data_IF_204539503456
#
_entry.id   IF_204539503456
#
_cell.length_a   1.000
_cell.length_b   1.000
_cell.length_c   1.000
_cell.angle_alpha   90.00
_cell.angle_beta   90.00
_cell.angle_gamma   90.00
#
_symmetry.space_group_name_H-M   'P 1'
#
loop_
_entity.id
_entity.type
_entity.pdbx_description
1 polymer ?
#
# COMPACT_ATOMS: atom_id res chain seq x y z
N UNK A 1 10.42 -30.95 14.51
CA UNK A 1 12.16 -29.88 14.12
C UNK A 1 12.25 -30.00 12.94
N UNK A 2 11.98 -31.33 12.35
CA UNK A 2 12.41 -31.31 10.63
C UNK A 2 12.06 -30.34 9.65
N UNK A 3 11.00 -30.37 9.77
CA UNK A 3 10.94 -29.05 8.67
C UNK A 3 10.91 -27.87 8.43
N UNK A 4 11.42 -27.14 9.96
CA UNK A 4 12.15 -25.85 10.57
C UNK A 4 13.58 -25.85 9.95
N UNK A 5 14.33 -27.09 10.68
CA UNK A 5 16.01 -27.15 10.02
C UNK A 5 15.84 -27.38 8.54
N UNK A 6 15.11 -27.97 7.69
CA UNK A 6 15.21 -27.85 6.11
C UNK A 6 14.85 -26.68 5.71
N UNK A 7 13.81 -25.86 5.77
CA UNK A 7 13.95 -24.72 5.28
C UNK A 7 15.13 -23.63 6.54
N UNK A 8 15.23 -23.86 7.40
CA UNK A 8 16.74 -23.26 8.07
C UNK A 8 18.04 -23.25 6.91
N UNK A 9 18.07 -24.58 6.84
CA UNK A 9 19.16 -25.23 5.52
C UNK A 9 19.42 -24.68 4.25
N UNK A 10 17.63 -24.46 3.51
CA UNK A 10 17.82 -23.93 2.62
C UNK A 10 17.71 -22.24 1.96
N UNK A 11 17.58 -21.77 3.14
CA UNK A 11 17.72 -20.37 3.48
C UNK A 11 19.46 -19.67 4.12
N UNK A 12 19.83 -20.99 4.07
CA UNK A 12 21.29 -21.05 4.47
C UNK A 12 21.23 -19.66 5.80
N UNK A 13 20.58 -19.76 6.51
CA UNK A 13 19.90 -19.33 7.80
C UNK A 13 19.91 -17.70 7.56
N UNK A 14 19.69 -17.21 6.46
CA UNK A 14 19.86 -15.74 5.77
C UNK A 14 17.97 -15.67 6.53
N UNK A 15 17.52 -15.24 7.62
CA UNK A 15 16.37 -14.82 7.44
C UNK A 15 16.16 -13.04 7.66
N UNK A 16 16.76 -12.50 7.52
CA UNK A 16 16.70 -11.22 7.22
C UNK A 16 16.74 -10.65 6.51
N UNK A 17 15.62 -10.86 5.14
CA UNK A 17 15.37 -9.92 4.10
C UNK A 17 14.56 -8.92 4.22
N UNK A 18 14.80 -8.06 3.42
CA UNK A 18 13.76 -6.82 3.28
C UNK A 18 12.50 -7.00 3.16
N UNK A 19 11.54 -6.86 3.93
CA UNK A 19 10.10 -6.71 3.83
C UNK A 19 9.26 -5.54 3.19
N UNK A 20 8.45 -5.82 2.21
CA UNK A 20 7.08 -4.30 2.01
C UNK A 20 7.32 -3.56 3.61
N UNK A 21 6.98 -4.27 4.70
CA UNK A 21 6.46 -3.66 6.01
C UNK A 21 7.85 -2.56 6.15
N UNK A 22 8.53 -2.92 5.92
CA UNK A 22 9.66 -1.78 6.52
C UNK A 22 9.82 -0.97 5.74
N UNK A 23 9.98 -0.50 4.21
CA UNK A 23 9.61 0.37 3.42
C UNK A 23 8.42 0.69 4.05
N UNK A 24 7.42 0.42 3.92
CA UNK A 24 5.93 1.13 4.14
C UNK A 24 5.83 2.14 5.14
N UNK A 25 6.11 1.18 6.20
CA UNK A 25 6.13 2.43 7.61
C UNK A 25 6.88 3.37 7.29
N UNK A 26 8.16 3.91 7.35
CA UNK A 26 8.87 5.09 6.14
C UNK A 26 8.20 5.76 5.13
N UNK A 27 7.72 5.33 4.25
CA UNK A 27 6.92 6.11 3.11
C UNK A 27 5.48 6.73 3.66
N UNK A 28 4.82 6.27 4.53
CA UNK A 28 3.66 6.51 5.29
C UNK A 28 4.50 7.50 6.27
N UNK A 29 5.10 7.67 7.21
CA UNK A 29 5.77 8.75 7.46
C UNK A 29 6.09 10.02 6.48
N UNK A 30 6.42 9.72 5.65
CA UNK A 30 7.16 10.39 4.70
C UNK A 30 5.66 11.43 3.63
N UNK A 31 4.84 10.68 3.47
CA UNK A 31 3.59 11.09 3.22
C UNK A 31 2.48 11.75 3.99
N UNK A 32 2.33 12.07 5.49
CA UNK A 32 2.14 12.13 6.61
C UNK A 32 2.56 13.75 6.83
N UNK A 33 3.53 13.64 6.69
CA UNK A 33 4.71 14.96 6.35
C UNK A 33 4.06 16.39 5.49
N UNK A 34 4.00 15.25 4.67
CA UNK A 34 3.94 16.30 3.53
C UNK A 34 2.51 16.77 3.11
N UNK A 35 1.54 16.58 4.60
CA UNK A 35 0.23 16.86 3.84
C UNK A 35 -0.27 18.50 5.30
N UNK A 36 0.84 18.86 5.67
CA UNK A 36 1.13 20.13 6.89
C UNK A 36 1.26 21.15 6.36
N UNK A 37 1.34 21.44 5.14
CA UNK A 37 1.79 22.19 4.22
C UNK A 37 0.63 23.86 4.03
N UNK A 38 -0.57 23.38 4.51
CA UNK A 38 -1.74 24.20 4.79
C UNK A 38 -1.88 24.94 5.67
N UNK A 39 -1.96 26.25 6.09
CA UNK A 39 -2.07 27.04 7.11
C UNK A 39 -3.20 26.78 8.09
N UNK A 40 -3.29 26.07 9.54
CA UNK A 40 -4.32 26.26 10.53
C UNK A 40 -3.38 26.12 11.78
N UNK A 41 -3.17 26.81 12.82
CA UNK A 41 -2.85 25.99 14.00
C UNK A 41 -3.80 25.51 14.54
N UNK A 42 -4.15 24.03 14.70
CA UNK A 42 -4.76 23.05 15.69
C UNK A 42 -4.27 21.69 15.67
N UNK A 43 -3.75 21.62 16.40
CA UNK A 43 -3.29 20.02 16.62
C UNK A 43 -4.35 18.91 17.04
N UNK A 44 -5.17 18.30 16.12
CA UNK A 44 -6.44 17.68 15.90
C UNK A 44 -5.38 15.72 14.98
N UNK A 45 -4.25 15.71 15.07
CA UNK A 45 -3.26 15.13 14.37
C UNK A 45 -3.01 13.44 14.62
N UNK A 46 -3.92 13.06 15.35
CA UNK A 46 -4.43 11.67 14.89
C UNK A 46 -5.09 10.80 14.35
N UNK A 47 -6.39 11.63 14.32
CA UNK A 47 -7.32 10.90 13.58
C UNK A 47 -7.47 10.85 11.86
N UNK A 48 -6.48 12.08 11.32
CA UNK A 48 -6.72 12.33 10.40
C UNK A 48 -5.43 11.58 9.15
N UNK A 49 -4.54 10.98 9.98
CA UNK A 49 -4.00 9.96 8.86
C UNK A 49 -3.51 8.57 9.06
N UNK A 50 -4.72 8.18 10.47
CA UNK A 50 -5.11 6.70 10.45
C UNK A 50 -5.62 6.50 8.92
N UNK A 51 -6.51 7.05 8.42
CA UNK A 51 -6.82 6.27 6.70
C UNK A 51 -5.89 6.18 6.10
N UNK A 52 -5.03 6.59 5.91
CA UNK A 52 -3.31 6.81 5.51
C UNK A 52 -2.59 5.16 5.61
N UNK A 53 -2.01 5.31 6.71
CA UNK A 53 -1.55 4.23 6.88
C UNK A 53 -2.45 2.89 6.78
N UNK A 54 -3.60 2.97 7.38
CA UNK A 54 -4.67 1.83 7.67
C UNK A 54 -4.48 1.28 5.78
N UNK A 55 -4.97 2.06 4.81
CA UNK A 55 -5.17 1.86 3.54
C UNK A 55 -4.41 1.56 2.58
N UNK A 56 -2.93 1.86 3.00
CA UNK A 56 -1.53 1.66 2.54
C UNK A 56 -1.31 0.31 2.94
N UNK A 57 -1.17 -0.06 4.21
CA UNK A 57 -1.56 -1.28 4.34
C UNK A 57 -1.94 -2.11 4.00
N UNK A 58 -3.65 -2.05 4.12
CA UNK A 58 -4.46 -2.95 3.09
C UNK A 58 -3.57 -2.93 2.13
N UNK A 59 -3.85 -1.99 1.11
CA UNK A 59 -3.15 -2.62 -0.08
C UNK A 59 -2.04 -3.20 -0.26
N UNK A 60 -1.08 -3.14 0.54
CA UNK A 60 0.52 -3.48 0.53
C UNK A 60 0.15 -5.38 0.89
N UNK A 61 -0.68 -5.24 2.02
CA UNK A 61 -0.93 -7.13 2.16
C UNK A 61 -1.53 -7.48 1.01
N UNK A 62 -2.26 -6.99 0.91
CA UNK A 62 -3.58 -7.45 -0.67
C UNK A 62 -2.59 -7.75 -1.62
N UNK A 63 -1.82 -6.52 -2.11
CA UNK A 63 -0.82 -6.91 -3.26
C UNK A 63 0.26 -8.61 -2.77
N UNK A 64 0.77 -8.66 -1.18
CA UNK A 64 1.65 -9.99 -1.00
C UNK A 64 0.56 -11.24 -1.19
N UNK A 65 -0.85 -11.27 -0.92
CA UNK A 65 -1.55 -12.09 -1.49
C UNK A 65 -1.81 -12.89 -3.04
N UNK A 66 -1.09 -12.06 -3.96
CA UNK A 66 -1.20 -12.34 -5.33
C UNK A 66 0.16 -12.70 -5.92
N UNK A 67 0.51 -13.49 -6.41
CA UNK A 67 1.65 -13.89 -7.35
C UNK A 67 2.15 -13.00 -8.17
N UNK A 68 1.15 -12.14 -8.71
CA UNK A 68 1.60 -11.42 -9.51
C UNK A 68 2.37 -10.19 -9.54
N UNK A 69 2.42 -10.12 -8.07
CA UNK A 69 3.09 -9.17 -7.45
C UNK A 69 4.41 -9.26 -7.41
N UNK A 70 5.00 -10.49 -7.19
CA UNK A 70 6.63 -10.78 -6.67
C UNK A 70 7.57 -10.24 -8.69
N UNK A 71 7.19 -9.97 -9.46
CA UNK A 71 7.93 -9.43 -10.10
C UNK A 71 8.21 -7.97 -9.59
N UNK A 72 7.32 -7.31 -8.62
CA UNK A 72 8.09 -5.90 -8.48
C UNK A 72 9.12 -6.13 -7.02
N UNK A 73 10.43 -5.18 -6.56
CA UNK A 73 10.83 -5.26 -5.08
C UNK A 73 9.84 -4.64 -4.31
N UNK A 74 10.33 -5.40 -3.30
CA UNK A 74 9.74 -4.70 -1.89
C UNK A 74 9.14 -3.42 -1.34
N UNK A 75 10.47 -2.31 -1.97
CA UNK A 75 10.39 -1.16 -2.23
C UNK A 75 8.96 -0.62 -2.61
N UNK A 76 9.14 -0.87 -4.22
CA UNK A 76 8.37 -0.49 -5.15
C UNK A 76 6.91 -0.93 -4.78
N UNK A 77 6.92 -1.95 -4.57
CA UNK A 77 5.16 -2.70 -4.01
C UNK A 77 4.55 -1.49 -2.73
N UNK A 78 5.72 -0.94 -1.81
CA UNK A 78 4.91 -0.28 -0.82
C UNK A 78 5.04 1.31 -1.21
N UNK A 79 6.08 1.92 -2.36
CA UNK A 79 5.50 3.25 -2.29
C UNK A 79 4.28 2.97 -3.57
N UNK A 80 4.20 2.22 -4.16
CA UNK A 80 3.12 1.86 -4.89
C UNK A 80 1.68 1.70 -4.19
N UNK A 81 1.72 1.64 -3.04
CA UNK A 81 0.79 1.01 -1.81
C UNK A 81 0.35 2.44 -0.77
N UNK A 82 1.71 3.22 -1.30
CA UNK A 82 0.99 4.68 -0.84
C UNK A 82 0.77 5.06 -1.37
N UNK A 83 1.18 5.56 -2.80
CA UNK A 83 0.60 6.27 -4.11
C UNK A 83 -0.69 6.17 -4.14
N UNK A 84 -1.39 4.81 -4.16
CA UNK A 84 -2.64 4.01 -4.32
C UNK A 84 -3.68 4.70 -3.48
N UNK A 85 -3.20 4.64 -1.89
CA UNK A 85 -3.85 5.12 -0.76
C UNK A 85 -4.19 6.51 -1.06
N UNK A 86 -3.00 7.33 -1.23
CA UNK A 86 -2.96 8.37 -1.81
C UNK A 86 -4.13 9.10 -2.21
N UNK A 87 -4.47 8.25 -3.61
CA UNK A 87 -5.10 8.19 -4.77
C UNK A 87 -6.61 7.63 -4.38
N UNK A 88 -6.76 6.59 -3.51
CA UNK A 88 -8.03 6.73 -2.79
C UNK A 88 -8.79 6.95 -2.05
N UNK A 89 -8.12 7.81 -1.32
CA UNK A 89 -8.25 9.09 -0.34
C UNK A 89 -8.40 10.20 -1.13
N UNK A 90 -8.32 10.96 -2.39
CA UNK A 90 -7.89 12.15 -2.88
C UNK A 90 -7.53 13.35 -2.22
N UNK A 91 -5.99 12.72 -1.62
CA UNK A 91 -5.14 13.48 -0.98
C UNK A 91 -4.83 14.43 -2.08
N UNK A 92 -4.11 15.98 -2.19
CA UNK A 92 -3.46 16.37 -3.15
C UNK A 92 -2.27 16.95 -2.37
N UNK A 93 -0.90 17.30 -2.78
CA UNK A 93 -0.55 16.32 -4.26
C UNK A 93 -0.88 14.71 -3.88
N UNK A 94 -0.93 13.96 -5.31
CA UNK A 94 -1.00 12.90 -4.79
C UNK A 94 -0.01 12.24 -4.39
N UNK A 95 1.22 12.65 -5.43
CA UNK A 95 2.84 12.46 -5.33
C UNK A 95 3.30 13.72 -5.31
N UNK A 96 4.53 13.81 -4.34
CA UNK A 96 4.74 14.86 -4.33
C UNK A 96 6.47 14.93 -4.01
N UNK A 97 7.54 15.77 -4.29
CA UNK A 97 9.10 16.27 -4.02
C UNK A 97 9.38 15.39 -2.92
N UNK A 98 8.64 15.25 -1.73
CA UNK A 98 9.09 14.77 -0.24
C UNK A 98 8.93 13.33 -0.38
N UNK A 99 8.17 12.64 -1.31
CA UNK A 99 7.74 11.16 -1.36
C UNK A 99 8.87 10.80 -2.58
N UNK A 100 9.25 11.52 -3.35
CA UNK A 100 9.76 11.36 -4.55
C UNK A 100 11.50 10.95 -4.16
N UNK A 101 11.67 12.25 -3.01
CA UNK A 101 13.01 12.06 -2.43
C UNK A 101 13.18 11.12 -1.64
N UNK A 102 12.06 10.45 -0.76
CA UNK A 102 13.01 9.62 0.37
C UNK A 102 12.37 7.86 -0.11
N UNK A 103 12.24 8.02 -1.31
CA UNK A 103 11.78 6.78 -1.98
C UNK A 103 12.07 6.39 -3.30
N UNK A 104 12.84 7.15 -3.69
CA UNK A 104 13.63 7.78 -4.75
C UNK A 104 12.64 7.15 -6.32
N UNK A 105 11.37 7.07 -6.16
CA UNK A 105 10.47 6.80 -7.08
C UNK A 105 9.56 8.58 -7.80
N UNK A 106 9.48 8.02 -9.13
CA UNK A 106 8.73 9.13 -9.51
C UNK A 106 7.27 8.79 -9.78
N UNK A 107 6.43 9.47 -10.04
CA UNK A 107 4.76 8.50 -10.35
C UNK A 107 4.82 7.79 -11.53
N UNK A 108 5.24 8.19 -12.34
CA UNK A 108 4.93 7.24 -13.60
C UNK A 108 5.72 5.56 -13.26
N UNK A 109 6.93 5.68 -12.40
CA UNK A 109 7.75 4.41 -12.12
C UNK A 109 6.53 3.56 -11.28
N UNK A 110 5.81 4.04 -10.24
CA UNK A 110 4.61 3.50 -9.85
C UNK A 110 3.70 3.21 -10.37
N UNK A 111 2.95 4.23 -11.52
CA UNK A 111 1.69 3.82 -12.31
C UNK A 111 1.22 2.53 -12.25
N UNK A 112 2.15 1.01 -12.87
CA UNK A 112 1.97 0.38 -12.94
C UNK A 112 1.91 -0.54 -12.00
N UNK A 113 2.35 -0.79 -11.27
CA UNK A 113 2.87 -1.48 -9.74
C UNK A 113 1.10 -1.08 -8.72
N UNK A 114 0.37 0.29 -8.91
CA UNK A 114 -0.26 1.27 -8.21
C UNK A 114 -1.63 0.47 -8.98
N UNK A 115 -1.78 0.11 -10.42
CA UNK A 115 -2.60 -0.11 -10.88
C UNK A 115 -2.98 -1.59 -10.78
N UNK A 116 -2.22 -2.37 -10.48
CA UNK A 116 -2.16 -3.64 -10.12
C UNK A 116 -2.55 -3.83 -8.65
N UNK A 117 -2.06 -3.21 -7.87
CA UNK A 117 -2.81 -2.80 -6.58
C UNK A 117 -4.40 -2.80 -6.66
N UNK A 118 -4.51 -1.23 -7.18
CA UNK A 118 -5.79 -1.16 -6.96
C UNK A 118 -6.97 -2.28 -8.07
N UNK A 119 -6.67 -2.98 -9.20
CA UNK A 119 -6.92 -4.46 -9.69
C UNK A 119 -7.45 -4.88 -8.88
N UNK A 120 -6.63 -5.45 -7.89
CA UNK A 120 -6.67 -6.72 -6.79
C UNK A 120 -8.23 -5.91 -5.80
N UNK A 121 -8.07 -4.68 -5.58
CA UNK A 121 -8.95 -4.04 -4.48
C UNK A 121 -10.42 -3.97 -5.29
N UNK A 122 -10.26 -4.00 -6.51
CA UNK A 122 -11.71 -3.60 -7.27
C UNK A 122 -11.62 -5.79 -7.47
N UNK A 123 -11.15 -6.30 -7.54
CA UNK A 123 -11.76 -7.49 -7.99
C UNK A 123 -11.82 -8.55 -6.67
N UNK A 124 -11.69 -7.93 -4.70
CA UNK A 124 -11.94 -8.94 -3.69
C UNK A 124 -13.09 -9.37 -3.97
N UNK A 125 -14.61 -9.10 -4.55
CA UNK A 125 -15.79 -9.16 -4.39
C UNK A 125 -15.58 -10.58 -5.30
N UNK A 126 -14.73 -10.67 -6.09
CA UNK A 126 -14.96 -12.06 -6.63
C UNK A 126 -13.87 -13.37 -6.43
N UNK A 127 -12.69 -12.70 -5.15
CA UNK A 127 -11.60 -13.66 -4.98
C UNK A 127 -12.31 -14.69 -3.55
N UNK A 128 -11.71 -15.87 -3.64
CA UNK A 128 -12.12 -16.73 -2.15
C UNK A 128 -11.18 -16.15 -1.35
N UNK A 129 -10.30 -15.38 -0.92
CA UNK A 129 -9.51 -14.99 -0.23
C UNK A 129 -9.24 -13.61 0.58
N UNK A 130 -11.00 -13.82 1.51
CA UNK A 130 -11.75 -12.45 2.31
C UNK A 130 -10.88 -11.85 3.09
N UNK A 131 -9.60 -12.82 3.60
CA UNK A 131 -9.21 -12.67 5.15
C UNK A 131 -8.39 -10.99 4.99
N UNK A 132 -7.23 -10.30 4.17
CA UNK A 132 -7.25 -8.92 4.24
C UNK A 132 -8.36 -8.01 4.07
N UNK A 133 -9.49 -8.51 3.33
CA UNK A 133 -10.51 -7.58 3.25
C UNK A 133 -10.76 -7.55 4.78
N UNK A 134 -11.69 -8.48 5.41
CA UNK A 134 -12.04 -8.58 6.81
C UNK A 134 -11.76 -7.96 7.83
N UNK A 135 -10.35 -7.68 8.28
CA UNK A 135 -9.18 -7.43 8.50
C UNK A 135 -9.27 -5.85 8.52
N UNK A 136 -9.66 -5.28 7.09
CA UNK A 136 -9.20 -4.02 7.17
C UNK A 136 -10.64 -3.46 7.03
N UNK A 137 -11.62 -4.21 6.72
CA UNK A 137 -13.36 -3.78 7.15
C UNK A 137 -13.39 -3.34 8.41
N UNK A 138 -12.31 -3.88 9.06
CA UNK A 138 -12.80 -3.22 10.79
C UNK A 138 -12.96 -1.69 11.18
N UNK A 139 -14.02 -0.89 11.64
CA UNK A 139 -13.98 0.26 12.40
C UNK A 139 -12.89 0.87 12.46
N UNK A 140 -12.07 -0.32 13.42
CA UNK A 140 -10.76 0.54 14.44
C UNK A 140 -9.99 0.34 13.42
N UNK A 141 -10.12 0.43 11.85
CA UNK A 141 -9.10 0.34 10.83
C UNK A 141 -9.63 1.42 10.19
N UNK A 142 -10.86 2.27 10.08
CA UNK A 142 -11.14 3.08 9.15
C UNK A 142 -11.91 2.43 8.37
N UNK A 143 -12.51 1.17 8.57
CA UNK A 143 -13.18 0.48 7.47
C UNK A 143 -12.64 0.53 5.82
N UNK A 144 -10.76 1.17 5.73
CA UNK A 144 -10.45 1.33 4.48
C UNK A 144 -10.79 0.58 3.38
N UNK A 145 -10.67 -0.63 3.27
CA UNK A 145 -11.19 -1.94 2.38
C UNK A 145 -12.32 -1.39 1.85
N UNK A 146 -13.46 -0.99 2.68
CA UNK A 146 -14.99 -0.67 1.99
C UNK A 146 -14.95 0.56 0.90
N UNK A 147 -13.85 1.07 1.37
CA UNK A 147 -13.87 2.35 0.16
C UNK A 147 -13.39 1.99 -1.32
N UNK A 148 -14.33 3.09 -1.94
CA UNK A 148 -13.99 2.64 -3.68
C UNK A 148 -12.57 2.45 -3.66
N UNK A 149 -12.24 1.41 -4.71
CA UNK A 149 -10.61 1.69 -5.86
C UNK A 149 -10.77 2.99 -5.69
N UNK A 150 -8.94 3.62 -6.24
CA UNK A 150 -9.26 4.69 -6.94
C UNK A 150 -8.98 4.57 -8.25
N UNK A 151 -10.29 5.22 -8.72
CA UNK A 151 -10.54 5.05 -10.17
C UNK A 151 -9.66 5.56 -11.09
N UNK A 152 -8.98 6.54 -11.10
CA UNK A 152 -8.00 6.86 -11.67
C UNK A 152 -6.66 5.99 -12.23
N UNK A 153 -6.34 4.82 -11.09
CA UNK A 153 -5.90 3.71 -11.19
C UNK A 153 -6.74 2.64 -12.06
N UNK A 154 -7.98 2.42 -11.99
CA UNK A 154 -8.22 1.57 -12.61
C UNK A 154 -8.16 1.70 -14.14
N UNK A 155 -7.73 0.29 -14.85
CA UNK A 155 -8.22 0.33 -16.39
C UNK A 155 -9.50 1.11 -16.93
N UNK A 156 -9.37 1.65 -17.90
CA UNK A 156 -10.87 2.16 -18.51
C UNK A 156 -11.28 1.30 -19.39
N UNK A 157 -12.67 1.19 -18.66
CA UNK A 157 -13.45 0.59 -18.73
C UNK A 157 -13.90 0.71 -20.58
N UNK A 158 -13.19 -0.35 -21.14
CA UNK A 158 -13.53 -0.16 -22.74
C UNK A 158 -13.15 -1.39 -23.55
N UNK A 159 -14.47 -2.33 -23.75
CA UNK A 159 -14.45 -2.61 -25.04
C UNK A 159 -13.96 -4.01 -25.30
N UNK A 160 -14.80 -5.00 -24.67
CA UNK A 160 -14.81 -6.20 -25.12
C UNK A 160 -15.52 -6.23 -26.82
#
# INVERSE_FOLDING_TARGET
LIMEKTILGKLEWTLTVPTPFVFLVRFIKAASVSSVSSVSGVPSDQEQEQPLENMAHFLSELGMMHYATLKYCPSMVSAAAVFAARCTLNKSPVWNETLKMYTGYSEEQLMDCAKLLTSFHSSIGNGKLKVVYRKYSDPQRGAVAVLPPAKNLLPAVGSV
#
